data_IF_459866290922
#
_entry.id   IF_459866290922
#
_cell.length_a   1.000
_cell.length_b   1.000
_cell.length_c   1.000
_cell.angle_alpha   90.00
_cell.angle_beta   90.00
_cell.angle_gamma   90.00
#
_symmetry.space_group_name_H-M   'P 1'
#
loop_
_entity.id
_entity.type
_entity.pdbx_description
1 polymer ?
#
# COMPACT_ATOMS: atom_id res chain seq x y z
N UNK A 1 0.37 -19.56 -14.59
CA UNK A 1 -0.66 -18.88 -14.85
C UNK A 1 -0.76 -19.54 -16.48
N UNK A 2 -1.54 -18.97 -16.81
CA UNK A 2 -2.36 -19.35 -18.33
C UNK A 2 -1.59 -18.25 -18.97
N UNK A 3 -0.99 -18.81 -20.36
CA UNK A 3 -0.01 -17.55 -21.04
C UNK A 3 -0.75 -16.50 -21.54
N UNK A 4 -0.79 -15.17 -21.10
CA UNK A 4 -1.99 -14.03 -21.54
C UNK A 4 -1.66 -14.05 -23.39
N UNK A 5 -2.93 -13.76 -23.89
CA UNK A 5 -2.60 -13.32 -25.13
C UNK A 5 -2.69 -11.76 -25.18
N UNK A 6 -1.97 -10.94 -24.51
CA UNK A 6 -2.46 -9.81 -24.32
C UNK A 6 -0.96 -9.12 -25.16
N UNK A 7 -1.23 -8.08 -25.92
CA UNK A 7 -0.42 -8.02 -26.83
C UNK A 7 -0.12 -5.78 -26.37
N UNK A 8 0.68 -5.09 -26.24
CA UNK A 8 0.96 -3.72 -26.46
C UNK A 8 1.45 -3.09 -27.58
N UNK A 9 1.06 -2.64 -28.72
CA UNK A 9 1.54 -2.37 -30.01
C UNK A 9 1.68 -0.94 -30.01
N UNK A 10 2.90 -0.45 -30.07
CA UNK A 10 3.95 0.64 -29.87
C UNK A 10 4.34 1.13 -31.37
N UNK A 11 4.61 2.60 -31.53
CA UNK A 11 5.30 2.98 -32.84
C UNK A 11 7.30 3.44 -31.83
N UNK A 12 8.06 3.32 -33.24
CA UNK A 12 8.62 4.63 -32.96
C UNK A 12 9.13 4.84 -34.20
N UNK A 13 9.18 6.40 -34.17
CA UNK A 13 9.67 6.97 -36.04
C UNK A 13 8.06 7.13 -36.95
N UNK A 14 7.09 6.31 -36.15
CA UNK A 14 6.28 6.64 -37.23
C UNK A 14 5.11 6.56 -36.05
N UNK A 15 3.41 6.80 -36.77
CA UNK A 15 2.33 6.78 -36.18
C UNK A 15 1.34 5.51 -36.54
N UNK A 16 0.75 5.06 -35.94
CA UNK A 16 -0.18 3.94 -35.90
C UNK A 16 -1.49 4.52 -35.89
N UNK A 17 -2.27 5.74 -36.80
CA UNK A 17 -3.10 6.17 -36.88
C UNK A 17 -3.98 5.37 -38.13
N UNK A 18 -2.96 4.74 -38.90
CA UNK A 18 -3.98 3.52 -40.12
C UNK A 18 -3.62 2.27 -39.45
N UNK A 19 -3.51 2.07 -38.08
CA UNK A 19 -3.89 0.84 -37.34
C UNK A 19 -5.44 0.23 -36.86
N UNK A 20 -5.70 -0.69 -37.61
CA UNK A 20 -7.67 -0.75 -37.71
C UNK A 20 -7.06 -1.97 -35.85
N UNK A 21 -6.82 -1.56 -34.94
CA UNK A 21 -6.84 -2.52 -33.87
C UNK A 21 -7.86 -3.54 -33.82
N UNK A 22 -9.20 -2.65 -34.46
CA UNK A 22 -10.56 -3.22 -34.59
C UNK A 22 -10.47 -5.16 -34.93
N UNK A 23 -9.70 -5.14 -35.51
CA UNK A 23 -10.01 -5.86 -37.04
C UNK A 23 -8.83 -6.69 -36.45
N UNK A 24 -7.54 -6.28 -35.98
CA UNK A 24 -6.32 -7.35 -35.74
C UNK A 24 -6.32 -7.99 -34.84
N UNK A 25 -7.36 -7.48 -33.58
CA UNK A 25 -8.04 -8.05 -32.34
C UNK A 25 -9.07 -8.90 -32.07
N UNK A 26 -10.00 -8.71 -33.46
CA UNK A 26 -10.88 -9.79 -33.48
C UNK A 26 -10.01 -11.34 -34.23
N UNK A 27 -9.13 -10.84 -35.52
CA UNK A 27 -8.44 -12.45 -35.83
C UNK A 27 -7.44 -12.39 -34.77
N UNK A 28 -7.38 -12.15 -33.51
CA UNK A 28 -6.16 -13.07 -32.91
C UNK A 28 -7.31 -13.46 -31.48
N UNK A 29 -8.68 -13.25 -31.56
CA UNK A 29 -9.88 -13.13 -30.97
C UNK A 29 -9.51 -13.18 -29.35
N UNK A 30 -8.73 -11.63 -29.45
CA UNK A 30 -8.97 -10.93 -27.89
C UNK A 30 -9.66 -9.97 -28.49
N UNK A 31 -9.68 -8.67 -27.01
CA UNK A 31 -10.65 -7.49 -27.12
C UNK A 31 -9.40 -6.42 -27.27
N UNK A 32 -10.38 -5.23 -28.44
CA UNK A 32 -9.39 -4.12 -28.62
C UNK A 32 -9.57 -3.67 -27.26
N UNK A 33 -8.44 -2.78 -27.14
CA UNK A 33 -8.00 -1.92 -26.35
C UNK A 33 -6.99 -0.79 -26.39
N UNK A 34 -7.26 0.66 -26.07
CA UNK A 34 -6.24 1.51 -26.48
C UNK A 34 -5.90 2.66 -25.15
N UNK A 35 -4.39 2.77 -25.03
CA UNK A 35 -4.07 3.68 -24.06
C UNK A 35 -4.64 5.15 -24.38
N UNK A 36 -5.21 5.49 -23.19
CA UNK A 36 -5.78 6.91 -23.00
C UNK A 36 -4.82 7.52 -21.90
N UNK A 37 -5.30 8.99 -21.60
CA UNK A 37 -4.51 9.61 -20.60
C UNK A 37 -2.64 10.27 -20.87
N UNK A 38 -2.36 10.37 -19.81
CA UNK A 38 -1.03 11.12 -19.78
C UNK A 38 -0.09 10.80 -19.01
N UNK A 39 -0.58 10.16 -18.36
CA UNK A 39 -0.09 9.73 -17.54
C UNK A 39 -0.04 8.22 -17.18
N UNK A 40 0.58 7.81 -15.64
CA UNK A 40 0.76 6.33 -16.25
C UNK A 40 -0.53 5.57 -14.95
N UNK A 41 -0.77 6.17 -14.29
CA UNK A 41 -2.17 6.11 -13.46
C UNK A 41 -3.15 6.12 -13.62
N UNK A 42 -3.54 7.58 -14.91
CA UNK A 42 -4.67 7.51 -15.89
C UNK A 42 -4.67 6.18 -16.73
N UNK A 43 -3.46 5.94 -17.23
CA UNK A 43 -3.41 4.43 -18.42
C UNK A 43 -3.93 3.75 -17.47
N UNK A 44 -3.13 3.22 -16.09
CA UNK A 44 -3.35 2.13 -15.73
C UNK A 44 -5.26 1.93 -15.02
N UNK A 45 -5.59 3.06 -14.59
CA UNK A 45 -6.79 3.22 -13.94
C UNK A 45 -8.32 3.11 -15.02
N UNK A 46 -7.87 2.93 -16.21
CA UNK A 46 -8.55 2.22 -17.41
C UNK A 46 -8.76 0.47 -17.10
N UNK A 47 -8.11 -0.24 -16.48
CA UNK A 47 -7.81 -1.40 -16.31
C UNK A 47 -8.34 -2.15 -17.15
N UNK A 48 -7.28 -1.99 -18.72
CA UNK A 48 -6.86 -2.77 -19.84
C UNK A 48 -7.43 -3.60 -19.79
N UNK A 49 -7.16 -4.76 -18.67
CA UNK A 49 -7.30 -6.12 -19.19
C UNK A 49 -8.32 -6.77 -18.08
N UNK A 50 -9.27 -6.23 -17.36
CA UNK A 50 -10.18 -6.10 -16.24
C UNK A 50 -11.07 -7.76 -17.19
N UNK A 51 -11.17 -7.17 -18.39
CA UNK A 51 -12.40 -8.30 -18.97
C UNK A 51 -11.56 -9.18 -19.91
N UNK A 52 -10.64 -9.86 -19.46
CA UNK A 52 -9.63 -10.93 -20.15
C UNK A 52 -8.68 -9.92 -21.11
N UNK A 53 -7.95 -10.95 -22.29
CA UNK A 53 -7.06 -10.58 -22.95
C UNK A 53 -7.24 -9.68 -24.11
N UNK A 54 -6.40 -8.54 -24.17
CA UNK A 54 -6.52 -7.99 -25.13
C UNK A 54 -5.66 -7.44 -25.66
N UNK A 55 -5.86 -6.86 -27.14
CA UNK A 55 -4.69 -6.06 -27.76
C UNK A 55 -4.93 -4.79 -27.73
N UNK A 56 -3.70 -4.10 -27.48
CA UNK A 56 -3.94 -2.53 -26.64
C UNK A 56 -3.12 -2.24 -27.88
N UNK A 57 -3.79 -0.67 -28.50
CA UNK A 57 -2.97 -0.19 -29.12
C UNK A 57 -2.62 1.25 -28.00
N UNK A 58 -1.05 1.26 -27.85
CA UNK A 58 -0.28 1.99 -27.46
C UNK A 58 -0.87 3.84 -27.73
N UNK A 59 -0.03 4.63 -27.14
CA UNK A 59 -0.47 6.02 -27.35
C UNK A 59 0.60 6.90 -29.02
N UNK A 60 1.53 6.36 -28.90
CA UNK A 60 2.55 6.20 -30.33
C UNK A 60 3.93 6.57 -29.06
N UNK A 61 4.31 7.15 -27.94
CA UNK A 61 5.25 7.08 -27.54
C UNK A 61 5.48 5.98 -26.96
N UNK A 62 6.42 5.79 -27.38
CA UNK A 62 7.26 4.00 -27.15
C UNK A 62 8.04 4.25 -25.65
N UNK A 63 8.09 5.43 -24.71
CA UNK A 63 8.55 5.76 -23.57
C UNK A 63 7.52 5.21 -22.79
N UNK A 64 6.51 5.85 -22.91
CA UNK A 64 5.26 5.82 -21.75
C UNK A 64 5.01 4.53 -22.26
N UNK A 65 4.21 4.05 -23.13
CA UNK A 65 3.97 2.80 -23.70
C UNK A 65 4.42 1.91 -22.92
N UNK A 66 6.09 1.87 -22.96
CA UNK A 66 6.68 1.08 -22.34
C UNK A 66 6.16 0.80 -20.61
N UNK A 67 6.26 2.00 -20.29
CA UNK A 67 6.06 1.94 -18.57
C UNK A 67 4.57 1.32 -18.58
N UNK A 68 3.10 2.09 -19.96
CA UNK A 68 1.98 1.35 -19.39
C UNK A 68 1.91 -0.58 -19.51
N UNK A 69 3.02 -1.28 -20.38
CA UNK A 69 2.89 -2.39 -20.51
C UNK A 69 3.95 -3.31 -19.53
N UNK A 70 4.64 -2.49 -19.11
CA UNK A 70 5.19 -2.95 -18.07
C UNK A 70 4.59 -3.41 -16.64
N UNK A 71 3.58 -2.16 -16.51
CA UNK A 71 2.68 -2.00 -15.25
C UNK A 71 1.48 -2.92 -15.73
N UNK A 72 1.02 -3.13 -16.88
CA UNK A 72 0.55 -4.41 -16.96
C UNK A 72 0.07 -6.02 -16.91
N UNK A 73 2.46 -5.93 -17.12
CA UNK A 73 3.01 -7.35 -17.78
C UNK A 73 2.42 -7.73 -19.11
N UNK A 74 2.34 -7.04 -20.10
CA UNK A 74 1.87 -7.11 -21.36
C UNK A 74 3.69 -7.30 -22.37
N UNK A 75 3.32 -8.02 -23.07
CA UNK A 75 4.88 -8.12 -23.83
C UNK A 75 4.31 -6.70 -24.90
N UNK A 76 5.52 -6.03 -25.57
CA UNK A 76 5.34 -5.09 -26.45
C UNK A 76 5.63 -5.55 -28.02
N UNK A 77 5.13 -5.04 -28.55
CA UNK A 77 5.34 -5.26 -30.21
C UNK A 77 5.52 -3.66 -31.08
N UNK A 78 7.02 -3.45 -31.07
CA UNK A 78 6.99 -2.22 -31.48
C UNK A 78 7.19 -2.05 -33.15
N UNK A 79 6.07 -1.22 -33.86
CA UNK A 79 6.44 -0.78 -35.24
C UNK A 79 6.86 0.49 -35.49
N UNK A 80 8.18 0.18 -36.57
CA UNK A 80 9.23 1.30 -37.34
C UNK A 80 9.12 1.21 -38.18
N UNK A 81 9.49 2.31 -38.89
CA UNK A 81 10.62 2.07 -40.59
C UNK A 81 11.46 1.39 -40.55
N UNK A 82 12.91 1.48 -39.70
CA UNK A 82 13.33 0.81 -39.24
C UNK A 82 13.84 -0.33 -38.53
N UNK A 83 13.32 -1.73 -38.64
CA UNK A 83 13.21 -2.97 -38.16
C UNK A 83 14.62 -3.24 -37.39
N UNK A 84 15.62 -3.03 -38.15
CA UNK A 84 16.78 -3.26 -37.98
C UNK A 84 17.98 -2.85 -37.51
N UNK A 85 17.59 -1.15 -36.80
CA UNK A 85 18.17 -0.31 -35.44
C UNK A 85 17.07 -0.38 -34.78
N UNK A 86 17.04 -0.84 -33.44
CA UNK A 86 15.87 -1.16 -32.48
C UNK A 86 16.84 -0.90 -31.44
N UNK A 87 18.66 -0.60 -31.42
CA UNK A 87 18.90 -0.65 -30.19
C UNK A 87 18.78 0.33 -28.40
N UNK A 88 18.15 1.07 -29.32
CA UNK A 88 18.04 2.48 -28.35
C UNK A 88 16.81 2.39 -27.78
N UNK A 89 15.68 1.72 -28.76
CA UNK A 89 14.39 1.29 -28.58
C UNK A 89 14.47 0.32 -27.05
N UNK A 90 14.94 -0.99 -27.46
CA UNK A 90 15.41 -1.92 -26.83
C UNK A 90 15.99 -1.68 -25.30
N UNK A 91 16.67 -0.39 -25.44
CA UNK A 91 17.51 -0.17 -23.45
C UNK A 91 16.32 0.53 -23.01
N UNK A 92 14.91 1.46 -23.61
CA UNK A 92 14.35 2.31 -23.06
C UNK A 92 13.36 1.24 -22.59
N UNK A 93 12.84 -0.24 -23.17
CA UNK A 93 12.23 -1.39 -22.94
C UNK A 93 12.73 -1.58 -21.90
N UNK A 94 13.93 -1.73 -21.88
CA UNK A 94 14.48 -2.90 -20.76
C UNK A 94 14.70 -2.01 -19.04
N UNK A 95 15.27 -0.54 -19.86
CA UNK A 95 15.13 0.51 -18.36
C UNK A 95 13.56 0.54 -17.89
N UNK A 96 12.61 0.41 -18.66
CA UNK A 96 11.06 -0.03 -18.57
C UNK A 96 10.47 -1.39 -18.07
N UNK A 97 11.23 -2.28 -17.43
CA UNK A 97 10.95 -3.37 -17.03
C UNK A 97 10.17 -4.53 -18.33
N UNK A 98 9.76 -3.62 -19.31
CA UNK A 98 8.91 -4.13 -20.43
C UNK A 98 9.58 -4.82 -21.22
N UNK A 99 8.71 -5.93 -21.64
CA UNK A 99 9.33 -7.03 -22.79
C UNK A 99 9.02 -6.72 -24.05
N UNK A 100 9.86 -6.51 -24.69
CA UNK A 100 9.61 -6.75 -26.54
C UNK A 100 9.58 -7.44 -26.75
N UNK A 101 8.37 -8.06 -27.38
CA UNK A 101 8.17 -9.45 -27.63
C UNK A 101 8.31 -9.23 -29.56
N UNK A 102 8.57 -8.78 -30.17
CA UNK A 102 8.74 -8.45 -31.67
C UNK A 102 8.78 -7.30 -32.23
N UNK A 103 9.61 -6.97 -33.50
CA UNK A 103 9.55 -5.62 -34.07
C UNK A 103 9.04 -5.74 -35.46
N UNK A 104 8.14 -4.82 -35.99
CA UNK A 104 7.17 -4.67 -37.21
C UNK A 104 7.88 -3.91 -37.57
N UNK A 105 8.20 -3.65 -39.46
CA UNK A 105 8.41 -3.36 -40.39
C UNK A 105 7.02 -2.36 -40.51
N UNK A 106 6.91 -0.60 -40.40
CA UNK A 106 5.74 -0.07 -40.69
C UNK A 106 5.23 -0.82 -41.95
N UNK A 107 3.92 -0.70 -41.91
CA UNK A 107 2.83 -1.13 -42.92
C UNK A 107 3.12 -2.68 -43.73
N UNK A 108 3.52 -3.52 -42.19
CA UNK A 108 3.56 -4.95 -42.62
C UNK A 108 2.85 -5.40 -41.21
N UNK A 109 2.04 -4.71 -40.87
CA UNK A 109 2.10 -5.50 -38.90
C UNK A 109 0.24 -5.64 -39.65
N UNK A 110 0.40 -7.02 -39.16
CA UNK A 110 -1.10 -8.38 -39.47
C UNK A 110 -1.33 -9.09 -37.92
N UNK A 111 -1.98 -9.69 -37.83
CA UNK A 111 -2.53 -10.75 -37.19
C UNK A 111 -1.17 -12.04 -37.29
N UNK A 112 -0.54 -11.91 -37.92
CA UNK A 112 0.53 -12.93 -37.93
C UNK A 112 1.73 -12.65 -37.46
N UNK A 113 2.21 -11.35 -37.69
CA UNK A 113 3.05 -10.67 -36.93
C UNK A 113 3.06 -10.44 -35.65
N UNK A 114 1.74 -10.53 -34.99
CA UNK A 114 1.28 -10.60 -33.50
C UNK A 114 1.47 -12.20 -32.66
N UNK A 115 1.30 -13.22 -33.55
CA UNK A 115 1.74 -13.98 -33.01
C UNK A 115 2.95 -14.32 -32.56
N UNK A 116 3.69 -13.65 -31.30
CA UNK A 116 4.56 -13.80 -30.64
C UNK A 116 4.74 -14.47 -29.53
N UNK A 117 5.61 -15.38 -28.93
CA UNK A 117 5.81 -15.54 -27.96
C UNK A 117 6.74 -15.26 -26.97
N UNK A 118 5.87 -14.35 -25.77
CA UNK A 118 6.67 -13.54 -25.04
C UNK A 118 5.88 -13.53 -23.57
N UNK A 119 6.77 -13.90 -22.64
CA UNK A 119 5.97 -13.43 -21.17
C UNK A 119 6.56 -12.67 -20.64
N UNK A 120 5.90 -11.72 -19.88
CA UNK A 120 6.24 -10.55 -19.24
C UNK A 120 5.32 -10.61 -18.28
N UNK A 121 6.13 -10.18 -16.60
CA UNK A 121 5.55 -9.76 -15.37
C UNK A 121 4.80 -8.51 -15.01
N UNK A 122 3.93 -8.38 -14.84
CA UNK A 122 3.48 -6.90 -13.78
C UNK A 122 4.61 -6.69 -13.38
N UNK A 123 5.40 -4.86 -13.52
CA UNK A 123 6.12 -4.14 -12.44
C UNK A 123 5.15 -3.73 -12.03
N UNK A 124 5.70 -3.57 -10.42
CA UNK A 124 5.01 -2.58 -9.58
C UNK A 124 5.63 -1.42 -9.62
N UNK A 125 5.31 -0.02 -9.65
CA UNK A 125 5.87 1.23 -9.19
C UNK A 125 5.02 2.29 -7.83
N UNK A 126 5.33 3.03 -8.17
CA UNK A 126 4.68 4.22 -6.89
C UNK A 126 3.10 4.24 -7.65
N UNK A 127 3.31 4.69 -8.56
CA UNK A 127 2.18 4.73 -9.39
C UNK A 127 1.01 4.00 -9.65
N UNK A 128 1.35 2.94 -9.84
CA UNK A 128 0.49 1.27 -9.82
C UNK A 128 0.41 0.86 -8.79
N UNK A 129 0.80 1.25 -7.67
CA UNK A 129 0.31 0.51 -6.37
C UNK A 129 -0.34 1.90 -5.74
N UNK A 130 -0.10 2.99 -5.82
CA UNK A 130 -1.14 3.75 -5.72
C UNK A 130 -2.49 3.95 -6.74
N UNK A 131 -2.52 3.39 -7.97
CA UNK A 131 -3.86 3.51 -8.51
C UNK A 131 -4.39 2.04 -8.30
N UNK A 132 -3.74 0.69 -7.71
CA UNK A 132 -4.48 -0.40 -6.95
C UNK A 132 -4.88 -0.32 -5.85
N UNK A 133 -3.97 0.81 -4.87
CA UNK A 133 -4.58 1.26 -3.42
C UNK A 133 -6.05 1.50 -3.23
N UNK A 134 -6.03 2.58 -4.48
CA UNK A 134 -7.44 3.21 -4.40
C UNK A 134 -8.51 2.61 -5.44
N UNK A 135 -7.86 1.34 -6.08
CA UNK A 135 -9.53 0.82 -6.51
C UNK A 135 -9.95 0.11 -5.77
N UNK A 136 -8.93 -0.98 -4.74
CA UNK A 136 -8.90 -1.63 -4.08
C UNK A 136 -9.68 -1.15 -2.31
N UNK A 137 -9.49 0.12 -2.56
CA UNK A 137 -10.27 1.32 -1.04
C UNK A 137 -11.55 1.34 -1.74
N UNK A 138 -11.79 1.80 -2.92
CA UNK A 138 -13.16 1.80 -3.56
C UNK A 138 -14.45 0.33 -3.71
N UNK A 139 -13.76 -0.80 -3.81
CA UNK A 139 -14.52 -1.90 -4.00
C UNK A 139 -14.66 -2.03 -2.57
N UNK A 140 -14.41 -1.57 -1.39
CA UNK A 140 -14.69 -2.01 0.16
C UNK A 140 -15.51 -0.70 0.53
N UNK A 141 -15.59 0.32 0.04
CA UNK A 141 -16.52 1.63 0.47
C UNK A 141 -16.72 1.83 2.12
N UNK A 142 -15.50 1.61 2.87
CA UNK A 142 -15.62 1.93 3.98
C UNK A 142 -15.45 3.10 4.42
N UNK A 143 -15.94 3.09 5.88
CA UNK A 143 -16.16 4.46 6.23
C UNK A 143 -15.45 5.03 7.14
N UNK A 144 -14.66 6.22 6.83
CA UNK A 144 -13.39 6.82 7.54
C UNK A 144 -13.62 8.03 8.05
N UNK A 145 -13.31 7.64 9.73
CA UNK A 145 -12.95 9.38 10.18
C UNK A 145 -12.37 10.01 10.07
N UNK A 146 -12.18 11.04 9.83
CA UNK A 146 -10.70 12.69 9.77
C UNK A 146 -11.18 13.35 10.91
N UNK A 147 -10.43 13.43 11.94
CA UNK A 147 -10.79 14.20 13.02
C UNK A 147 -10.57 15.76 12.88
N UNK A 148 -9.30 16.19 12.32
CA UNK A 148 -8.49 17.21 11.70
C UNK A 148 -8.83 17.86 10.66
N UNK A 149 -10.25 18.45 10.91
CA UNK A 149 -10.98 18.85 9.72
C UNK A 149 -10.38 20.22 9.54
N UNK A 150 -9.80 20.91 10.55
CA UNK A 150 -8.87 22.42 10.44
C UNK A 150 -8.02 22.47 10.03
N UNK A 151 -7.42 21.39 9.23
CA UNK A 151 -6.09 21.25 8.58
C UNK A 151 -6.58 21.26 6.85
N UNK A 152 -5.91 22.07 6.26
CA UNK A 152 -6.33 22.18 4.68
C UNK A 152 -5.91 20.73 3.98
N UNK A 153 -4.92 20.45 4.41
CA UNK A 153 -4.54 19.18 3.90
C UNK A 153 -5.29 18.16 4.04
N UNK A 154 -6.02 17.81 4.84
CA UNK A 154 -6.72 16.81 5.08
C UNK A 154 -8.38 17.02 4.22
N UNK A 155 -8.72 18.47 4.62
CA UNK A 155 -10.01 18.55 3.25
C UNK A 155 -9.77 18.63 1.59
N UNK A 156 -8.28 18.78 1.46
CA UNK A 156 -7.81 18.51 0.64
C UNK A 156 -7.92 16.95 -0.28
N UNK A 157 -7.34 16.39 0.78
CA UNK A 157 -7.18 14.76 0.33
C UNK A 157 -8.71 14.50 0.42
N UNK A 158 -9.62 14.68 1.53
CA UNK A 158 -11.09 14.14 1.34
C UNK A 158 -11.57 14.91 0.61
N UNK A 159 -11.76 15.93 -0.47
CA UNK A 159 -11.67 16.02 -1.46
C UNK A 159 -11.59 15.30 -2.87
N UNK A 160 -10.52 15.17 -2.86
CA UNK A 160 -9.71 13.93 -4.13
C UNK A 160 -10.54 13.04 -3.86
N UNK A 161 -10.61 12.25 -2.59
CA UNK A 161 -11.30 10.83 -2.06
C UNK A 161 -12.40 10.82 -2.21
N UNK A 162 -13.36 11.80 -2.01
CA UNK A 162 -14.76 11.56 -2.74
C UNK A 162 -14.86 12.04 -4.29
N UNK A 163 -14.16 12.55 -4.23
CA UNK A 163 -14.27 12.78 -5.94
C UNK A 163 -13.97 11.26 -6.63
N UNK A 164 -13.68 10.94 -6.19
CA UNK A 164 -13.15 9.16 -6.71
C UNK A 164 -13.74 7.84 -6.28
N UNK A 165 -15.01 8.26 -5.30
CA UNK A 165 -15.94 7.05 -4.37
C UNK A 165 -14.95 6.96 -3.80
N UNK A 166 -13.41 6.85 -3.24
CA UNK A 166 -12.49 6.13 -2.81
C UNK A 166 -12.78 5.16 -1.52
N UNK A 167 -13.57 6.40 -0.24
CA UNK A 167 -14.25 5.63 1.42
C UNK A 167 -15.59 7.16 1.26
N UNK A 168 -16.26 6.37 2.15
CA UNK A 168 -17.20 7.39 2.89
C UNK A 168 -16.66 7.93 3.93
N UNK A 169 -16.52 9.19 4.27
CA UNK A 169 -15.98 10.31 4.84
C UNK A 169 -16.82 11.24 6.15
N UNK A 170 -16.61 11.04 7.47
CA UNK A 170 -16.61 12.14 8.10
C UNK A 170 -15.61 12.86 8.43
N UNK A 171 -15.94 14.14 8.44
CA UNK A 171 -15.07 15.29 9.30
C UNK A 171 -15.30 15.77 10.34
N UNK A 172 -13.94 15.26 11.53
CA UNK A 172 -14.45 16.57 12.74
C UNK A 172 -14.49 17.55 12.79
N UNK A 173 -15.01 18.98 13.13
CA UNK A 173 -14.52 20.38 13.55
C UNK A 173 -15.79 21.14 13.65
N UNK A 174 -15.49 22.18 13.24
CA UNK A 174 -16.31 23.47 13.22
C UNK A 174 -17.16 23.55 12.21
N UNK A 175 -18.21 23.04 11.71
CA UNK A 175 -19.42 23.08 10.41
C UNK A 175 -19.06 24.33 9.45
N UNK A 176 -19.16 25.33 10.25
CA UNK A 176 -18.80 26.82 9.22
C UNK A 176 -17.29 26.85 9.32
N UNK A 177 -16.68 27.00 9.89
CA UNK A 177 -15.29 26.81 9.40
C UNK A 177 -14.99 25.65 8.73
N UNK A 178 -15.14 24.84 8.14
CA UNK A 178 -14.93 24.12 7.39
C UNK A 178 -15.57 24.10 6.25
N UNK A 179 -16.77 24.53 6.03
CA UNK A 179 -17.65 24.64 5.10
C UNK A 179 -16.71 25.93 4.25
N UNK A 180 -16.73 27.35 5.28
CA UNK A 180 -16.24 28.54 4.31
C UNK A 180 -14.17 27.76 4.16
N UNK A 181 -13.86 27.21 4.95
CA UNK A 181 -11.94 26.75 3.89
C UNK A 181 -12.69 25.76 2.51
N UNK A 182 -13.37 24.96 2.52
CA UNK A 182 -13.47 24.07 1.54
C UNK A 182 -14.14 25.57 0.40
N UNK A 183 -15.42 26.24 0.41
CA UNK A 183 -15.84 27.60 -0.36
C UNK A 183 -14.06 28.54 -0.87
N UNK A 184 -13.37 28.67 0.00
CA UNK A 184 -12.38 29.41 -0.05
C UNK A 184 -11.23 29.10 -1.20
N UNK A 185 -11.35 27.38 -0.86
CA UNK A 185 -10.25 26.82 -1.68
C UNK A 185 -10.69 25.79 -2.60
N UNK A 186 -12.11 26.27 -3.25
CA UNK A 186 -12.78 25.48 -4.17
C UNK A 186 -12.77 23.92 -4.05
N UNK A 187 -12.89 23.28 -2.84
CA UNK A 187 -12.71 21.89 -2.69
C UNK A 187 -14.92 21.59 -2.72
N UNK A 188 -14.96 20.12 -2.95
CA UNK A 188 -16.54 20.15 -2.98
C UNK A 188 -16.30 18.96 -1.79
N UNK A 189 -16.52 19.19 -0.75
CA UNK A 189 -16.97 18.20 0.03
C UNK A 189 -17.90 17.27 0.54
N UNK A 190 -18.92 18.32 -0.16
CA UNK A 190 -20.85 17.75 -0.20
C UNK A 190 -21.22 16.40 0.40
N UNK A 191 -20.34 14.99 0.05
CA UNK A 191 -20.76 13.91 0.49
C UNK A 191 -20.00 13.53 1.50
N UNK A 192 -19.17 14.50 2.11
CA UNK A 192 -18.89 13.94 3.39
C UNK A 192 -19.84 14.05 4.33
N UNK A 193 -20.01 13.51 5.03
CA UNK A 193 -20.24 14.23 6.75
C UNK A 193 -19.90 14.96 7.42
N UNK A 194 -20.41 16.30 7.83
CA UNK A 194 -19.36 16.95 8.95
C UNK A 194 -19.32 16.94 10.16
N UNK A 195 -19.26 16.76 11.38
CA UNK A 195 -19.64 16.81 12.42
C UNK A 195 -19.10 18.28 13.68
N UNK A 196 -19.46 18.81 14.30
CA UNK A 196 -19.29 19.25 15.20
C UNK A 196 -18.92 18.47 16.56
N UNK A 197 -17.80 17.92 17.06
CA UNK A 197 -17.63 16.58 17.68
C UNK A 197 -17.81 17.87 19.42
N UNK A 198 -18.27 18.80 19.44
CA UNK A 198 -18.11 19.74 20.92
C UNK A 198 -19.52 20.14 21.26
N UNK A 199 -19.71 19.75 20.22
CA UNK A 199 -21.45 20.00 19.74
C UNK A 199 -22.44 19.00 19.85
N UNK A 200 -22.08 17.84 19.76
CA UNK A 200 -22.57 16.41 19.32
C UNK A 200 -23.46 16.01 20.19
N UNK A 201 -24.88 15.74 19.68
CA UNK A 201 -25.19 14.69 21.12
C UNK A 201 -25.01 13.30 21.39
N UNK A 202 -23.77 12.58 20.50
CA UNK A 202 -23.19 12.12 20.51
C UNK A 202 -22.29 11.63 22.08
N UNK A 203 -22.24 12.90 22.25
CA UNK A 203 -20.64 13.17 23.84
C UNK A 203 -21.44 12.66 24.69
N UNK A 204 -22.44 12.38 24.82
CA UNK A 204 -23.02 11.52 26.35
C UNK A 204 -22.97 9.80 26.42
N UNK A 205 -23.69 9.74 25.08
CA UNK A 205 -23.57 8.46 25.28
C UNK A 205 -22.12 7.59 24.95
N UNK A 206 -20.85 8.49 24.26
CA UNK A 206 -19.59 7.85 24.06
C UNK A 206 -19.18 8.31 25.61
N UNK A 207 -19.41 9.34 26.49
CA UNK A 207 -18.63 9.19 27.88
C UNK A 207 -19.10 8.27 28.90
N UNK A 208 -20.83 7.95 28.36
CA UNK A 208 -21.32 7.06 29.10
C UNK A 208 -20.38 5.23 29.18
N UNK A 209 -20.48 5.24 27.79
CA UNK A 209 -19.85 4.19 27.42
C UNK A 209 -17.85 3.79 27.36
N UNK A 210 -17.64 5.12 27.37
CA UNK A 210 -16.04 5.60 27.89
C UNK A 210 -15.70 4.93 29.37
N UNK A 211 -16.72 5.42 30.34
CA UNK A 211 -16.72 5.49 31.47
C UNK A 211 -16.94 3.86 32.33
N UNK A 212 -17.82 3.14 30.87
CA UNK A 212 -17.52 1.67 31.82
C UNK A 212 -16.66 0.72 31.13
N UNK A 213 -16.34 1.04 29.99
CA UNK A 213 -14.85 0.33 29.28
C UNK A 213 -13.68 0.34 29.82
N UNK A 214 -13.76 1.87 31.00
CA UNK A 214 -12.87 2.30 32.10
C UNK A 214 -12.77 2.13 32.98
N UNK A 215 -13.93 1.31 33.87
CA UNK A 215 -14.18 1.24 34.74
C UNK A 215 -13.64 0.89 36.09
N UNK A 216 -12.48 -0.41 35.05
CA UNK A 216 -11.56 -1.19 36.29
C UNK A 216 -10.34 0.22 36.14
N UNK A 217 -10.00 1.57 35.74
CA UNK A 217 -9.02 2.15 36.04
C UNK A 217 -9.87 3.00 36.61
N UNK A 218 -11.11 2.79 36.98
CA UNK A 218 -11.75 4.30 38.46
C UNK A 218 -12.32 5.56 37.30
N UNK A 219 -12.32 5.39 36.49
CA UNK A 219 -12.56 6.77 35.16
C UNK A 219 -14.20 6.79 35.71
N UNK A 220 -14.70 7.93 36.29
CA UNK A 220 -15.44 8.51 36.56
C UNK A 220 -16.41 8.76 35.45
N UNK A 221 -18.12 9.11 35.28
CA UNK A 221 -18.60 9.86 34.06
C UNK A 221 -18.61 11.09 33.97
N UNK A 222 -18.36 11.76 34.96
CA UNK A 222 -17.42 13.15 34.76
C UNK A 222 -16.23 13.20 34.06
N UNK A 223 -15.22 12.54 34.55
CA UNK A 223 -14.24 12.29 34.13
C UNK A 223 -14.32 11.86 32.33
N UNK A 224 -15.28 11.37 32.06
CA UNK A 224 -15.21 10.49 30.60
C UNK A 224 -16.00 11.60 29.66
N UNK A 225 -16.85 12.41 30.46
CA UNK A 225 -17.17 13.31 29.64
C UNK A 225 -16.26 14.45 29.42
N UNK A 226 -15.60 14.81 30.42
CA UNK A 226 -14.26 15.66 30.28
C UNK A 226 -13.51 15.12 28.27
N UNK A 227 -13.48 13.91 29.03
CA UNK A 227 -12.69 13.26 27.91
C UNK A 227 -13.06 13.08 27.05
N UNK A 228 -14.18 12.88 26.17
CA UNK A 228 -15.07 12.81 24.72
C UNK A 228 -15.04 14.49 24.30
N UNK A 229 -14.95 15.45 25.15
CA UNK A 229 -14.70 16.59 24.36
C UNK A 229 -13.21 16.48 23.42
N UNK A 230 -12.23 15.77 23.97
CA UNK A 230 -11.18 15.67 22.49
C UNK A 230 -11.67 14.81 21.70
N UNK A 231 -11.04 15.28 20.10
CA UNK A 231 -11.38 14.55 19.13
C UNK A 231 -11.13 13.49 18.92
N UNK A 232 -10.08 13.24 19.43
CA UNK A 232 -8.84 11.93 18.60
C UNK A 232 -9.65 10.76 20.10
N UNK A 233 -10.22 11.08 20.59
CA UNK A 233 -11.11 10.01 21.51
C UNK A 233 -12.53 10.09 21.04
N UNK A 234 -13.01 11.27 20.79
CA UNK A 234 -14.25 11.14 19.98
C UNK A 234 -14.85 10.33 19.04
N UNK A 235 -13.68 10.43 17.73
CA UNK A 235 -13.34 10.08 16.58
C UNK A 235 -13.42 8.45 16.93
N UNK A 236 -12.45 7.85 18.08
CA UNK A 236 -12.34 6.64 18.32
C UNK A 236 -12.94 6.18 18.54
N UNK A 237 -13.97 6.56 19.77
CA UNK A 237 -15.58 6.16 19.86
C UNK A 237 -16.03 5.23 18.52
N UNK A 238 -16.44 6.68 17.84
CA UNK A 238 -17.14 6.41 16.38
C UNK A 238 -16.74 5.21 15.72
N UNK A 239 -15.32 5.06 16.16
CA UNK A 239 -14.92 3.78 15.23
C UNK A 239 -15.06 2.60 16.34
N UNK A 240 -15.17 2.52 17.72
CA UNK A 240 -15.58 1.86 17.99
C UNK A 240 -17.13 1.29 18.25
N UNK A 241 -18.09 2.24 18.15
CA UNK A 241 -19.56 2.02 17.97
C UNK A 241 -20.19 1.61 16.84
N UNK A 242 -19.32 2.04 15.31
CA UNK A 242 -19.32 1.30 14.45
C UNK A 242 -20.18 2.39 13.34
N UNK A 243 -20.02 3.83 13.70
CA UNK A 243 -20.01 4.87 12.84
C UNK A 243 -19.19 5.28 12.20
N UNK A 244 -17.76 4.66 12.27
CA UNK A 244 -17.08 4.55 11.13
C UNK A 244 -16.47 3.18 11.53
N UNK A 245 -16.10 2.90 9.85
CA UNK A 245 -15.30 1.71 9.87
C UNK A 245 -13.80 1.67 10.52
N UNK A 246 -13.19 3.01 10.52
CA UNK A 246 -11.70 2.97 10.43
C UNK A 246 -11.51 4.70 10.47
N UNK A 247 -10.09 5.17 11.38
CA UNK A 247 -10.07 6.09 11.55
C UNK A 247 -8.41 6.55 10.86
N UNK A 248 -8.23 7.78 10.53
CA UNK A 248 -7.07 8.35 9.99
C UNK A 248 -6.81 9.25 10.82
N UNK A 249 -5.88 10.10 11.43
CA UNK A 249 -5.14 11.23 12.03
C UNK A 249 -4.01 11.60 12.29
N UNK A 250 -3.36 12.47 12.84
CA UNK A 250 -2.10 12.37 12.84
C UNK A 250 -1.17 13.97 12.22
N UNK A 251 -1.78 14.41 11.60
CA UNK A 251 -1.51 15.96 10.43
C UNK A 251 -1.76 17.11 11.39
N UNK A 252 -1.98 16.88 12.50
CA UNK A 252 -2.18 17.88 13.51
C UNK A 252 -1.89 17.51 14.93
N UNK A 253 -2.07 16.21 15.62
CA UNK A 253 -1.84 15.63 16.16
C UNK A 253 -0.46 14.97 16.81
N UNK A 254 0.07 14.35 17.96
CA UNK A 254 0.99 13.27 18.21
C UNK A 254 0.66 12.45 18.37
N UNK A 255 1.76 11.33 17.60
CA UNK A 255 1.59 9.80 17.34
C UNK A 255 0.59 9.68 18.84
N UNK A 256 1.57 9.87 19.81
CA UNK A 256 0.98 9.79 20.96
C UNK A 256 -0.79 10.15 21.06
N UNK A 257 -1.00 11.00 20.92
CA UNK A 257 -2.48 11.53 20.92
C UNK A 257 -3.33 11.03 19.94
N UNK A 258 -2.74 10.34 19.31
CA UNK A 258 -3.67 9.59 18.29
C UNK A 258 -3.98 7.58 18.33
N UNK A 259 -2.81 7.49 18.72
CA UNK A 259 -2.84 5.85 19.26
C UNK A 259 -3.31 5.79 20.87
N UNK A 260 -2.86 6.53 21.54
CA UNK A 260 -3.37 6.45 22.81
C UNK A 260 -5.00 6.06 23.44
N UNK A 261 -5.93 6.43 22.69
CA UNK A 261 -7.02 6.26 22.66
C UNK A 261 -7.27 4.91 22.13
N UNK A 262 -7.07 4.31 20.91
CA UNK A 262 -6.98 3.75 20.06
C UNK A 262 -6.87 2.15 20.83
N UNK A 263 -5.19 2.35 22.10
CA UNK A 263 -5.58 0.90 23.20
C UNK A 263 -6.24 1.41 24.19
N UNK A 264 -7.47 2.57 24.37
CA UNK A 264 -8.03 2.43 25.69
C UNK A 264 -9.28 1.99 24.99
N UNK A 265 -9.51 2.11 23.88
CA UNK A 265 -11.03 2.01 23.51
C UNK A 265 -11.16 0.99 22.61
N UNK A 266 -10.48 0.71 21.56
CA UNK A 266 -10.61 -0.30 20.49
C UNK A 266 -9.64 -1.58 20.97
N UNK A 267 -8.31 -1.59 21.71
CA UNK A 267 -7.45 -2.57 22.12
C UNK A 267 -7.11 -3.45 21.08
N UNK A 268 -6.05 -4.18 21.55
CA UNK A 268 -5.68 -5.50 20.40
C UNK A 268 -6.66 -6.54 19.94
N UNK A 269 -6.28 -6.71 18.14
CA UNK A 269 -6.98 -7.91 18.38
C UNK A 269 -6.89 -9.36 19.06
N UNK A 270 -7.56 -10.19 19.33
CA UNK A 270 -7.58 -11.59 19.82
C UNK A 270 -6.11 -12.14 19.68
N UNK A 271 -5.55 -12.67 20.65
CA UNK A 271 -3.89 -13.16 20.05
C UNK A 271 -3.38 -12.35 19.93
N UNK A 272 -3.37 -10.93 19.85
CA UNK A 272 -2.26 -9.77 19.94
C UNK A 272 -1.54 -9.21 21.45
N UNK A 273 -0.49 -9.40 21.78
CA UNK A 273 -0.34 -8.62 22.92
C UNK A 273 0.46 -7.11 22.66
N UNK A 274 0.53 -7.13 20.97
CA UNK A 274 1.18 -5.43 21.06
C UNK A 274 0.57 -5.11 19.54
N UNK A 275 0.49 -3.89 19.40
CA UNK A 275 0.34 -3.24 18.30
C UNK A 275 1.48 -2.95 17.64
N UNK A 276 1.73 -3.02 16.11
CA UNK A 276 3.29 -2.63 15.95
C UNK A 276 2.73 -2.28 14.34
N UNK A 277 3.30 -1.91 13.47
CA UNK A 277 3.65 -0.73 12.52
C UNK A 277 4.14 -1.63 11.14
N UNK A 278 3.91 -1.66 9.85
CA UNK A 278 4.37 -1.57 8.95
C UNK A 278 4.60 -0.59 7.67
N UNK A 279 5.46 -0.24 7.10
CA UNK A 279 5.76 0.70 6.06
C UNK A 279 5.31 -0.32 4.87
N UNK A 280 4.57 -0.13 3.54
CA UNK A 280 5.15 -0.53 2.08
C UNK A 280 5.75 -0.16 1.59
N UNK A 281 6.76 -0.74 1.02
CA UNK A 281 7.73 0.11 0.55
C UNK A 281 8.10 -0.40 -0.95
N UNK A 282 7.39 1.09 -1.64
CA UNK A 282 7.41 0.14 -3.26
C UNK A 282 8.75 1.21 -3.55
N UNK A 283 9.20 0.01 -4.86
CA UNK A 283 10.46 0.70 -5.36
C UNK A 283 9.66 -0.69 -6.48
N UNK A 284 10.90 -0.41 -7.89
CA UNK A 284 10.47 -0.31 -9.32
C UNK A 284 10.66 -2.23 -9.22
N UNK A 285 9.45 -3.12 -9.39
CA UNK A 285 9.26 -4.24 -9.53
C UNK A 285 9.34 -4.97 -8.53
N UNK A 286 9.32 -4.15 -7.01
CA UNK A 286 9.58 -4.43 -5.64
C UNK A 286 8.41 -3.95 -4.70
N UNK A 287 7.69 -5.32 -4.08
CA UNK A 287 6.39 -4.60 -3.14
C UNK A 287 7.51 -5.22 -2.06
N UNK A 288 7.60 -4.44 -1.16
CA UNK A 288 7.92 -5.06 0.31
C UNK A 288 7.27 -4.51 1.49
N UNK A 289 7.45 -5.49 2.81
CA UNK A 289 7.00 -4.50 4.20
C UNK A 289 7.79 -4.50 5.08
N UNK A 290 7.87 -3.04 6.30
CA UNK A 290 9.12 -3.32 6.58
C UNK A 290 8.40 -3.05 8.11
N UNK A 291 8.37 -3.63 8.86
CA UNK A 291 7.84 -3.86 10.10
C UNK A 291 8.87 -4.16 11.98
N UNK A 292 8.68 -3.80 12.89
CA UNK A 292 8.50 -2.22 13.47
C UNK A 292 9.18 -1.09 13.04
N UNK A 293 8.42 0.14 12.58
CA UNK A 293 9.20 1.44 11.80
C UNK A 293 8.84 2.57 12.67
N UNK A 294 7.96 2.35 13.61
CA UNK A 294 7.05 3.32 14.60
C UNK A 294 6.43 2.89 15.56
N UNK A 295 5.99 1.82 16.53
CA UNK A 295 5.67 1.60 17.90
C UNK A 295 6.34 1.33 18.50
N UNK A 296 7.36 -0.08 18.78
CA UNK A 296 7.93 -0.80 19.59
C UNK A 296 9.18 -0.36 19.81
N UNK A 297 9.73 0.28 20.89
CA UNK A 297 11.06 0.60 20.72
C UNK A 297 12.20 -0.75 21.03
N UNK A 298 11.81 -1.49 21.71
CA UNK A 298 12.33 -2.46 22.58
C UNK A 298 11.48 -3.76 22.04
N UNK A 299 11.04 -4.50 21.55
CA UNK A 299 10.47 -5.60 21.65
C UNK A 299 11.33 -6.40 21.84
N UNK A 300 10.19 -7.66 22.98
CA UNK A 300 10.56 -8.77 23.47
C UNK A 300 10.95 -10.15 22.58
N UNK A 301 11.00 -11.17 22.31
CA UNK A 301 11.39 -12.46 21.29
C UNK A 301 9.76 -12.87 21.33
N UNK A 302 9.26 -12.75 22.00
CA UNK A 302 7.79 -13.76 21.90
C UNK A 302 6.81 -12.11 21.08
N UNK A 303 7.39 -10.88 21.48
CA UNK A 303 6.51 -9.80 20.48
C UNK A 303 6.77 -9.86 19.44
N UNK A 304 8.50 -9.82 19.27
CA UNK A 304 9.10 -10.23 17.78
C UNK A 304 8.52 -10.87 16.89
N UNK A 305 8.02 -12.40 17.57
CA UNK A 305 7.73 -12.99 16.36
C UNK A 305 6.31 -12.94 15.97
N UNK A 306 5.05 -12.17 17.48
CA UNK A 306 3.89 -11.82 17.05
C UNK A 306 4.17 -10.56 16.05
N UNK A 307 4.78 -9.80 15.82
CA UNK A 307 4.94 -8.92 14.49
C UNK A 307 4.98 -9.44 13.14
N UNK A 308 5.77 -10.23 13.55
CA UNK A 308 6.31 -11.19 12.27
C UNK A 308 5.31 -11.91 11.69
N UNK A 309 4.26 -12.52 12.24
CA UNK A 309 2.51 -12.75 12.60
C UNK A 309 2.13 -11.72 11.44
N UNK A 310 1.87 -11.33 12.26
CA UNK A 310 0.65 -9.93 11.96
C UNK A 310 1.22 -8.87 10.92
N UNK A 311 2.82 -8.86 10.74
CA UNK A 311 3.20 -8.27 9.46
C UNK A 311 2.75 -9.05 8.08
N UNK A 312 3.10 -10.33 7.93
CA UNK A 312 2.35 -11.55 6.91
C UNK A 312 1.25 -11.30 6.98
N UNK A 313 0.26 -10.86 7.50
CA UNK A 313 -1.03 -10.87 7.56
C UNK A 313 -1.80 -10.05 6.96
N UNK A 314 -0.93 -8.56 7.26
CA UNK A 314 -1.11 -7.34 6.53
C UNK A 314 -0.61 -7.40 5.70
N UNK A 315 0.43 -7.56 4.95
CA UNK A 315 1.06 -7.62 4.17
C UNK A 315 0.90 -8.56 2.82
N UNK A 316 0.08 -9.59 3.37
CA UNK A 316 -0.83 -10.65 2.15
C UNK A 316 -2.36 -9.37 1.39
N UNK A 317 -2.80 -8.95 2.46
CA UNK A 317 -4.09 -7.43 2.28
C UNK A 317 -3.45 -6.69 1.49
N UNK A 318 -1.89 -6.34 1.09
CA UNK A 318 -1.54 -5.34 0.11
C UNK A 318 -1.17 -6.21 -1.05
N UNK A 319 -1.64 -7.59 -1.51
CA UNK A 319 -1.39 -8.38 -2.35
C UNK A 319 0.84 -8.59 -2.21
N UNK A 320 1.05 -8.90 -1.48
CA UNK A 320 2.56 -9.83 -1.00
C UNK A 320 2.14 -10.95 -0.95
N UNK A 321 2.85 -12.02 -1.29
CA UNK A 321 2.90 -13.24 -0.83
C UNK A 321 4.07 -13.46 0.38
N UNK A 322 3.89 -13.53 1.86
CA UNK A 322 4.58 -12.88 2.34
C UNK A 322 5.75 -14.31 3.15
N UNK A 323 7.38 -13.76 2.50
CA UNK A 323 8.51 -14.48 2.90
C UNK A 323 9.12 -13.46 3.96
N UNK A 324 8.93 -14.29 5.40
CA UNK A 324 9.43 -12.87 6.42
C UNK A 324 10.78 -13.13 6.99
N UNK A 325 11.31 -12.46 6.99
CA UNK A 325 13.15 -12.26 7.72
C UNK A 325 12.44 -11.74 8.62
N UNK A 326 13.01 -12.51 9.73
CA UNK A 326 13.82 -11.43 11.20
C UNK A 326 15.17 -11.18 10.89
N UNK A 327 15.32 -9.79 11.51
CA UNK A 327 16.24 -9.10 10.45
C UNK A 327 17.28 -9.48 11.77
N UNK A 328 18.47 -9.12 11.76
CA UNK A 328 19.55 -9.50 12.58
C UNK A 328 20.80 -9.04 12.25
N UNK A 329 22.11 -8.78 13.07
CA UNK A 329 23.63 -8.88 12.27
C UNK A 329 24.04 -10.15 12.18
N UNK A 330 23.52 -11.16 12.29
CA UNK A 330 24.01 -12.45 12.07
C UNK A 330 23.05 -12.97 11.24
N UNK A 331 23.70 -14.19 10.49
CA UNK A 331 22.92 -15.13 9.74
C UNK A 331 23.13 -16.27 10.37
N UNK A 332 21.98 -16.68 10.83
CA UNK A 332 22.16 -18.52 11.08
C UNK A 332 23.13 -17.85 12.60
N UNK A 333 24.08 -18.84 12.38
CA UNK A 333 25.34 -19.12 13.08
C UNK A 333 26.54 -18.37 13.28
N UNK A 334 26.33 -17.41 12.28
CA UNK A 334 27.59 -16.70 12.05
C UNK A 334 27.88 -15.58 13.14
N UNK A 335 27.46 -15.30 13.94
CA UNK A 335 27.58 -13.98 15.28
C UNK A 335 26.80 -14.78 15.97
N UNK A 336 27.32 -14.77 17.65
CA UNK A 336 26.44 -14.56 18.96
C UNK A 336 26.19 -13.10 19.63
N UNK A 337 25.05 -13.31 20.49
CA UNK A 337 24.78 -12.45 21.69
C UNK A 337 23.32 -12.19 21.87
N UNK A 338 23.35 -10.99 22.92
CA UNK A 338 21.44 -11.12 23.20
C UNK A 338 20.52 -10.61 22.16
N UNK A 339 20.95 -10.04 20.99
CA UNK A 339 20.35 -9.39 20.06
C UNK A 339 20.05 -11.04 18.72
N UNK A 340 21.34 -11.80 18.46
CA UNK A 340 20.52 -12.84 18.22
C UNK A 340 20.08 -13.65 18.55
N UNK A 341 20.53 -14.49 19.82
CA UNK A 341 19.24 -14.70 20.73
C UNK A 341 18.22 -14.53 20.63
N UNK A 342 17.62 -13.45 20.43
CA UNK A 342 16.53 -12.71 20.76
C UNK A 342 15.88 -12.70 19.51
N UNK A 343 16.29 -13.01 18.60
CA UNK A 343 15.65 -13.19 17.14
C UNK A 343 15.47 -14.63 16.35
N UNK A 344 16.56 -15.42 17.30
CA UNK A 344 16.35 -16.81 17.42
C UNK A 344 15.06 -17.05 18.39
N UNK A 345 14.92 -16.50 19.08
CA UNK A 345 13.90 -17.13 20.32
C UNK A 345 12.07 -16.42 19.43
N UNK A 346 12.74 -15.54 18.94
CA UNK A 346 11.73 -14.54 17.88
C UNK A 346 11.12 -16.00 16.80
N UNK A 347 11.79 -16.24 16.16
CA UNK A 347 11.53 -17.00 14.92
C UNK A 347 10.79 -18.16 15.96
N UNK A 348 11.18 -19.20 16.67
CA UNK A 348 10.68 -20.28 17.45
C UNK A 348 9.50 -19.46 17.59
N UNK A 349 8.70 -18.44 18.56
CA UNK A 349 7.56 -17.81 18.22
C UNK A 349 6.71 -17.27 17.36
N UNK A 350 7.40 -17.13 16.01
CA UNK A 350 6.44 -16.97 15.16
C UNK A 350 5.82 -18.25 14.91
N UNK A 351 7.05 -19.37 14.29
CA UNK A 351 6.27 -20.67 14.31
C UNK A 351 6.00 -21.47 15.28
N UNK A 352 5.77 -20.81 16.33
CA UNK A 352 4.76 -21.47 17.38
C UNK A 352 3.11 -21.05 17.53
N UNK A 353 3.53 -19.53 16.91
CA UNK A 353 1.94 -18.77 16.36
C UNK A 353 1.39 -19.02 15.30
N UNK A 354 2.13 -19.38 13.98
CA UNK A 354 1.27 -19.54 12.90
C UNK A 354 2.64 -20.69 12.07
N UNK A 355 2.34 -22.01 12.29
CA UNK A 355 3.87 -23.34 11.52
C UNK A 355 3.76 -23.40 9.97
N UNK A 356 2.59 -22.64 9.40
CA UNK A 356 2.86 -22.59 7.70
C UNK A 356 3.38 -21.34 6.78
N UNK A 357 3.70 -20.10 8.21
CA UNK A 357 4.57 -18.83 7.88
C UNK A 357 5.64 -18.91 7.54
N UNK A 358 5.95 -18.56 6.21
CA UNK A 358 7.04 -18.75 5.48
C UNK A 358 7.85 -17.56 6.09
N UNK A 359 8.69 -18.26 7.41
CA UNK A 359 9.34 -17.42 8.06
C UNK A 359 10.65 -17.86 8.20
N UNK A 360 12.04 -17.36 8.84
CA UNK A 360 13.09 -17.44 8.87
C UNK A 360 14.23 -16.20 9.40
N UNK A 361 15.26 -17.18 10.29
CA UNK A 361 16.11 -15.89 10.88
C UNK A 361 16.87 -16.07 11.48
N UNK A 362 17.33 -15.98 12.93
CA UNK A 362 17.95 -14.41 12.12
C UNK A 362 18.75 -14.07 10.69
N UNK A 363 18.54 -13.72 10.14
CA UNK A 363 18.83 -12.93 8.92
C UNK A 363 19.77 -11.76 8.55
N UNK A 364 20.70 -11.56 8.02
CA UNK A 364 21.23 -10.12 7.89
C UNK A 364 20.47 -9.69 6.22
N UNK A 365 20.50 -8.42 6.57
CA UNK A 365 19.73 -8.10 5.15
C UNK A 365 20.05 -8.30 3.79
N UNK A 366 21.69 -8.44 3.67
CA UNK A 366 21.95 -9.15 2.54
C UNK A 366 21.60 -10.94 2.28
N UNK A 367 21.97 -11.16 3.14
CA UNK A 367 20.89 -12.46 3.00
C UNK A 367 19.43 -12.60 2.83
N UNK A 368 18.88 -12.17 3.40
CA UNK A 368 17.46 -11.93 3.36
C UNK A 368 16.65 -11.47 1.92
N UNK A 369 17.66 -10.50 1.33
CA UNK A 369 17.08 -9.73 -0.14
C UNK A 369 17.96 -10.53 -1.26
N UNK A 370 19.24 -10.44 -1.20
CA UNK A 370 19.99 -10.94 -2.34
C UNK A 370 19.79 -12.68 -2.66
N UNK A 371 19.56 -13.23 -3.57
CA UNK A 371 19.31 -14.94 -4.07
C UNK A 371 20.89 -15.29 -4.11
N UNK A 372 22.32 -14.52 -4.54
CA UNK A 372 23.24 -15.09 -4.35
C UNK A 372 24.10 -15.40 -2.70
N UNK A 373 23.43 -14.18 -2.44
CA UNK A 373 23.94 -14.06 -0.63
C UNK A 373 23.13 -15.09 -0.06
N UNK A 374 22.23 -15.12 -0.08
CA UNK A 374 20.85 -15.86 0.64
C UNK A 374 21.52 -17.38 0.73
N UNK A 375 21.91 -18.13 -0.75
CA UNK A 375 22.09 -19.46 -1.28
C UNK A 375 22.96 -19.44 -0.22
N UNK A 376 24.02 -18.58 -0.57
CA UNK A 376 25.62 -18.31 0.36
C UNK A 376 25.27 -18.88 1.71
N UNK A 377 24.74 -18.29 2.46
CA UNK A 377 24.96 -17.92 3.88
C UNK A 377 23.75 -18.79 4.46
N UNK A 378 22.65 -18.82 3.77
CA UNK A 378 21.56 -19.36 4.49
C UNK A 378 20.60 -20.64 2.99
N UNK A 379 21.66 -21.82 2.65
CA UNK A 379 20.96 -22.18 1.56
C UNK A 379 19.87 -22.87 1.74
N UNK A 380 19.43 -23.68 3.00
CA UNK A 380 18.75 -24.28 3.38
C UNK A 380 17.23 -23.98 4.08
N UNK A 381 17.55 -22.32 3.89
CA UNK A 381 16.21 -21.31 4.02
C UNK A 381 15.28 -21.05 2.66
N UNK A 382 14.12 -21.26 3.43
CA UNK A 382 12.73 -21.26 2.49
C UNK A 382 12.21 -19.44 2.12
N UNK A 383 13.51 -18.81 3.01
CA UNK A 383 13.13 -17.17 2.98
C UNK A 383 14.32 -16.28 2.30
N UNK A 384 15.81 -16.81 2.53
CA UNK A 384 16.90 -16.26 2.09
C UNK A 384 17.00 -16.37 0.82
N UNK A 385 17.69 -14.40 0.38
CA UNK A 385 17.28 -14.26 -1.19
C UNK A 385 16.12 -13.87 -1.95
N UNK A 386 15.05 -14.24 -0.51
CA UNK A 386 14.00 -13.84 -1.76
C UNK A 386 12.68 -13.26 -0.73
N UNK A 387 13.45 -12.74 0.44
CA UNK A 387 12.27 -12.03 1.43
C UNK A 387 11.41 -11.14 1.04
N UNK A 388 10.16 -10.88 1.22
CA UNK A 388 9.51 -9.17 0.92
C UNK A 388 8.69 -8.67 2.51
N UNK A 389 8.91 -9.21 3.40
CA UNK A 389 8.43 -9.35 4.67
C UNK A 389 9.74 -8.79 5.59
N UNK A 390 10.02 -7.66 6.22
CA UNK A 390 11.39 -7.55 6.95
C UNK A 390 11.12 -6.86 8.39
N UNK A 391 11.56 -7.81 9.28
CA UNK A 391 10.89 -8.04 10.46
C UNK A 391 12.25 -6.94 11.37
N UNK A 392 12.18 -5.98 11.79
CA UNK A 392 13.63 -5.12 12.27
C UNK A 392 13.63 -5.56 13.78
N UNK A 393 14.85 -5.82 14.48
CA UNK A 393 14.83 -6.08 15.95
C UNK A 393 14.21 -5.21 16.70
N UNK A 394 14.44 -4.04 16.37
CA UNK A 394 14.43 -2.85 17.19
C UNK A 394 13.54 -1.39 16.88
N UNK A 395 13.02 -0.55 17.15
CA UNK A 395 12.61 0.66 16.29
C UNK A 395 13.61 1.60 15.40
N UNK A 396 14.96 1.48 16.12
CA UNK A 396 16.27 2.62 15.64
C UNK A 396 16.48 1.93 14.40
N UNK A 397 16.59 0.31 14.08
CA UNK A 397 17.16 -0.24 12.93
C UNK A 397 15.72 -0.06 12.24
N UNK A 398 14.07 -0.28 12.32
CA UNK A 398 13.18 -0.09 11.59
C UNK A 398 13.03 1.63 11.56
N UNK A 399 13.03 2.51 11.75
CA UNK A 399 13.05 3.68 11.82
C UNK A 399 14.09 4.60 10.58
N UNK A 400 15.29 4.09 10.86
CA UNK A 400 16.51 3.95 10.04
C UNK A 400 16.57 3.83 8.91
N UNK A 401 16.62 2.02 9.08
CA UNK A 401 15.87 1.39 7.58
C UNK A 401 14.81 1.47 6.47
N UNK A 402 13.97 1.87 6.94
CA UNK A 402 12.73 2.54 6.04
C UNK A 402 13.33 3.83 5.31
N UNK A 403 13.61 5.07 6.20
CA UNK A 403 14.27 6.31 5.47
C UNK A 403 15.20 6.29 4.73
N UNK A 404 16.47 5.31 5.02
CA UNK A 404 17.80 4.80 4.44
C UNK A 404 17.19 4.60 3.04
N UNK A 405 16.10 3.40 3.14
CA UNK A 405 15.34 2.94 1.74
C UNK A 405 14.79 3.73 0.69
N UNK A 406 13.65 4.89 1.47
CA UNK A 406 13.13 6.11 0.71
C UNK A 406 14.21 7.14 0.21
N UNK A 407 15.30 7.80 1.13
CA UNK A 407 15.92 8.64 0.79
C UNK A 407 17.08 8.74 -0.11
N UNK A 408 17.22 7.12 -0.07
CA UNK A 408 18.94 7.32 -0.72
C UNK A 408 18.49 6.24 -2.11
N UNK A 409 17.73 5.19 -1.85
CA UNK A 409 17.07 4.03 -2.46
C UNK A 409 15.92 3.95 -3.46
N UNK A 410 15.28 5.68 -3.87
CA UNK A 410 14.40 6.07 -4.47
C UNK A 410 13.18 5.41 -3.97
N UNK A 411 12.75 4.65 -2.76
CA UNK A 411 11.38 4.23 -2.38
C UNK A 411 10.48 5.03 -1.79
N UNK A 412 8.98 4.67 -2.14
CA UNK A 412 7.93 5.38 -2.06
C UNK A 412 7.93 3.75 -0.53
N UNK A 413 7.52 5.01 0.63
CA UNK A 413 7.01 4.58 1.63
C UNK A 413 5.50 4.76 1.95
N UNK A 414 4.86 4.24 2.14
CA UNK A 414 2.95 3.96 2.29
C UNK A 414 3.11 4.03 3.88
N UNK A 415 2.74 4.70 4.53
CA UNK A 415 2.67 4.13 6.53
C UNK A 415 2.38 5.19 7.21
N UNK A 416 2.95 4.58 8.34
CA UNK A 416 2.85 3.41 8.73
C UNK A 416 1.51 3.07 8.72
N UNK A 417 1.65 1.71 8.10
CA UNK A 417 0.04 1.09 8.69
C UNK A 417 0.05 0.63 10.49
N UNK A 418 -0.79 0.24 11.19
CA UNK A 418 -0.77 0.42 11.88
C UNK A 418 -1.34 -1.40 12.00
N UNK A 419 -1.30 -1.97 12.99
CA UNK A 419 -1.90 -3.74 12.92
C UNK A 419 -1.77 -4.11 14.03
N UNK A 420 -2.38 -5.03 14.42
CA UNK A 420 -2.77 -5.82 15.66
C UNK A 420 -4.09 -5.22 16.56
N UNK A 421 -4.89 -3.84 15.93
CA UNK A 421 -6.16 -3.76 16.53
C UNK A 421 -7.13 -4.45 16.41
N UNK A 422 -8.16 -4.37 16.88
CA UNK A 422 -9.21 -4.73 16.37
C UNK A 422 -10.55 -3.60 15.86
N UNK A 423 -10.14 -2.67 15.48
CA UNK A 423 -10.33 -1.73 14.36
C UNK A 423 -9.30 -1.13 14.24
N UNK A 424 -9.55 -0.80 12.44
CA UNK A 424 -8.20 0.04 11.90
C UNK A 424 -8.20 1.37 12.30
N UNK A 425 -6.86 1.82 12.38
CA UNK A 425 -6.68 3.66 13.73
C UNK A 425 -5.18 3.40 12.59
N UNK A 426 -4.86 4.38 12.00
CA UNK A 426 -3.73 5.36 11.27
C UNK A 426 -3.15 6.55 11.85
N UNK A 427 -2.09 6.50 12.02
CA UNK A 427 -1.34 7.74 12.33
C UNK A 427 -0.74 7.94 10.98
N UNK A 428 -0.68 9.48 11.08
CA UNK A 428 -0.05 10.26 9.87
C UNK A 428 1.15 10.95 10.37
N UNK A 429 2.21 11.25 9.22
CA UNK A 429 3.42 12.06 10.40
C UNK A 429 2.64 13.60 10.09
N UNK A 430 2.79 14.32 11.54
CA UNK A 430 2.65 16.00 11.29
C UNK A 430 3.28 16.63 9.94
N UNK A 431 4.45 16.14 9.42
CA UNK A 431 4.84 16.30 7.47
C UNK A 431 4.20 15.47 6.37
N UNK A 432 3.00 14.89 6.77
CA UNK A 432 2.53 14.14 5.77
C UNK A 432 1.78 14.95 4.70
N UNK A 433 1.87 15.12 3.82
CA UNK A 433 1.12 15.85 2.16
C UNK A 433 -0.18 14.82 2.06
N UNK A 434 -0.59 15.75 0.84
CA UNK A 434 -1.91 15.27 0.75
C UNK A 434 -2.09 14.08 0.17
N UNK A 435 -1.33 13.68 -1.01
CA UNK A 435 -0.68 11.96 -1.51
C UNK A 435 -0.81 10.79 0.07
N UNK A 436 -0.13 11.92 1.04
CA UNK A 436 0.15 10.54 2.40
C UNK A 436 -1.16 10.30 2.99
N UNK A 437 -1.86 11.19 2.77
CA UNK A 437 -3.14 11.61 3.45
C UNK A 437 -4.09 10.25 2.73
N UNK A 438 -4.35 10.39 1.49
CA UNK A 438 -5.61 9.75 0.37
C UNK A 438 -5.02 8.43 0.64
N UNK A 439 -3.21 7.98 0.75
CA UNK A 439 -2.95 6.83 0.61
C UNK A 439 -3.55 6.05 2.12
N UNK A 440 -2.98 6.91 2.95
CA UNK A 440 -3.45 6.38 4.69
C UNK A 440 -4.85 6.06 4.47
N UNK A 441 -5.60 6.91 4.05
CA UNK A 441 -7.19 6.57 3.97
C UNK A 441 -7.21 5.22 3.18
N UNK A 442 -6.53 4.86 2.11
CA UNK A 442 -7.30 3.73 1.33
C UNK A 442 -6.59 2.96 1.84
N UNK A 443 -5.55 2.99 2.65
CA UNK A 443 -4.98 1.60 3.70
C UNK A 443 -6.39 1.46 4.53
N UNK A 444 -6.54 2.58 5.15
CA UNK A 444 -7.39 2.39 5.91
C UNK A 444 -8.76 1.49 6.06
N UNK A 445 -8.90 1.82 4.48
CA UNK A 445 -10.42 1.61 3.97
C UNK A 445 -9.93 -0.05 3.75
N UNK A 446 -8.98 -0.60 2.82
CA UNK A 446 -8.44 -2.01 3.04
C UNK A 446 -8.39 -2.75 4.31
N UNK A 447 -7.98 -2.55 5.42
CA UNK A 447 -7.60 -2.67 6.72
C UNK A 447 -9.31 -3.34 7.26
N UNK A 448 -10.02 -2.30 6.60
CA UNK A 448 -11.61 -2.31 7.24
C UNK A 448 -12.28 -3.48 6.29
N UNK A 449 -12.14 -3.92 5.38
CA UNK A 449 -13.19 -4.48 4.55
C UNK A 449 -12.55 -5.78 4.69
N UNK A 450 -11.29 -6.07 5.24
CA UNK A 450 -10.29 -7.28 5.77
C UNK A 450 -11.04 -8.37 6.53
N UNK A 451 -12.95 -8.56 6.86
CA UNK A 451 -13.09 -9.44 7.60
C UNK A 451 -13.57 -11.02 8.01
#
# INVERSE_FOLDING_TARGET
MANSRSLLITAAKCTLDDVDIAALADALGVRAARVEGQTLAEAYGQELLAQGDALILGSGDYTFDAEVAAAYGVPVVLVTPTPENTGHEEEVFGQKGAVLAGVVKQGALDAAALQVEAEAEPVMSAEVFESWLIGRAKENQAHIVLPEGEDDRILKAAHQLLAKDVAKLTILGDVDDIARRAETQGLDLSKAQVIDHAKSELLEEFAAEFAELRKKKGITLEQARETMQDISYFATMMVHKGLADGMVSGAAHTTAHTIKPSFQIIKTAPGASVVSSIFLMVMRGRLWAFGDCAVNPNPTAEQLGEIAVVSAETASQFGIDPKVALLSYSTGASGAGPDVDRAVAALEAAKAANPELAVDGPLQFDAACDPGVGAKKAPDSPVAGQANVFIFPDLEAGNAGYKIAQRTGGALAVGPVLQGLNKPVNDLSRGATVPDIVNTVAITAIQAGAK
#
